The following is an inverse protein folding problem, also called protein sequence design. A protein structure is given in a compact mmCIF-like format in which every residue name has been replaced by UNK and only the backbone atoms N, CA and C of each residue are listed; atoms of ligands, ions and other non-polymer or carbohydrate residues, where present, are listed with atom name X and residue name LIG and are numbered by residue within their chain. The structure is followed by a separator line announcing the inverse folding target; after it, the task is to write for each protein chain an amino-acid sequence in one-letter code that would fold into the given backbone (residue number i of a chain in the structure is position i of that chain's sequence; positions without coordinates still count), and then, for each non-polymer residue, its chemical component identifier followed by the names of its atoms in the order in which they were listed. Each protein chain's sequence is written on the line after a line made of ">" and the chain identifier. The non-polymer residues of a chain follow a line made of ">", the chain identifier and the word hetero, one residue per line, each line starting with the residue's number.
data_IF_856118427752
#
_entry.id   IF_856118427752
#
_cell.length_a   1.000
_cell.length_b   1.000
_cell.length_c   1.000
_cell.angle_alpha   90.00
_cell.angle_beta   90.00
_cell.angle_gamma   90.00
#
_symmetry.space_group_name_H-M   'P 1'
#
loop_
_entity.id
_entity.type
_entity.pdbx_description
1 polymer ?
#
# COMPACT_ATOMS: atom_id res chain seq x y z
N UNK A 1 -10.88 -1.36 17.41
CA UNK A 1 -11.98 -1.20 16.51
C UNK A 1 -11.88 -1.44 15.16
N UNK A 2 -12.04 -2.41 14.31
CA UNK A 2 -11.23 -3.07 12.66
C UNK A 2 -11.68 -1.99 11.68
N UNK A 3 -12.09 -0.80 12.12
CA UNK A 3 -13.24 -0.17 11.19
C UNK A 3 -11.76 0.64 10.51
N UNK A 4 -11.52 0.88 9.00
CA UNK A 4 -10.55 1.65 8.70
C UNK A 4 -11.00 3.22 8.84
N UNK A 5 -9.90 3.72 8.51
CA UNK A 5 -10.27 5.67 9.07
C UNK A 5 -9.71 6.26 7.82
N UNK A 6 -8.35 5.20 7.27
CA UNK A 6 -7.28 6.25 6.33
C UNK A 6 -6.84 5.35 5.09
N UNK A 7 -6.58 5.31 4.04
CA UNK A 7 -5.99 4.67 3.01
C UNK A 7 -5.44 5.89 2.00
N UNK A 8 -4.40 5.46 2.08
CA UNK A 8 -2.96 6.26 1.40
C UNK A 8 -2.32 5.79 0.29
N UNK A 9 -2.08 5.94 -0.95
CA UNK A 9 -1.67 5.41 -1.88
C UNK A 9 -0.47 6.90 -2.09
N UNK A 10 0.54 5.60 -2.64
CA UNK A 10 1.90 6.48 -3.52
C UNK A 10 1.75 5.21 -4.71
N UNK A 11 2.76 6.50 -5.49
CA UNK A 11 3.55 5.79 -6.50
C UNK A 11 5.12 5.62 -5.70
N UNK A 12 5.64 4.15 -6.39
CA UNK A 12 6.88 3.87 -5.86
C UNK A 12 7.38 3.02 -6.62
N UNK A 13 8.84 2.61 -6.89
CA UNK A 13 9.16 1.59 -8.26
C UNK A 13 9.71 0.62 -7.69
N UNK A 14 9.42 -0.64 -8.38
CA UNK A 14 9.28 -2.25 -8.33
C UNK A 14 10.72 -2.15 -8.17
N UNK A 15 11.08 -3.79 -8.26
CA UNK A 15 12.45 -3.99 -8.13
C UNK A 15 13.20 -4.04 -9.99
N UNK A 16 12.25 -3.53 -10.85
CA UNK A 16 12.70 -3.36 -12.09
C UNK A 16 12.84 -2.03 -12.89
N UNK A 17 12.62 -1.12 -11.63
CA UNK A 17 12.22 0.21 -11.93
C UNK A 17 11.20 0.75 -12.20
N UNK A 18 10.39 0.15 -13.11
CA UNK A 18 8.73 0.57 -12.94
C UNK A 18 7.86 1.25 -11.95
N UNK A 19 7.12 1.94 -12.20
CA UNK A 19 6.36 2.84 -11.62
C UNK A 19 5.34 1.75 -11.37
N UNK A 20 4.87 1.54 -9.79
CA UNK A 20 3.89 0.42 -8.95
C UNK A 20 3.28 1.27 -7.55
N UNK A 21 2.18 0.69 -7.06
CA UNK A 21 1.58 1.53 -6.60
C UNK A 21 1.63 1.16 -4.73
N UNK A 22 2.29 1.58 -3.61
CA UNK A 22 2.45 1.42 -1.88
C UNK A 22 0.76 1.65 -1.81
N UNK A 23 0.70 0.86 -0.78
CA UNK A 23 -0.85 1.25 0.12
C UNK A 23 -0.22 1.37 1.49
N UNK A 24 -0.92 2.45 2.56
CA UNK A 24 -0.96 2.31 3.87
C UNK A 24 -1.91 2.23 4.32
N UNK A 25 -2.49 1.32 5.25
CA UNK A 25 -4.07 1.44 5.90
C UNK A 25 -3.77 1.51 7.40
N UNK A 26 -4.59 2.70 7.97
CA UNK A 26 -4.86 2.89 9.11
C UNK A 26 -6.42 2.13 10.05
N UNK A 27 -6.75 1.75 11.07
CA UNK A 27 -8.01 1.80 12.09
C UNK A 27 -7.84 2.72 13.10
N UNK A 28 -9.30 2.40 13.28
CA UNK A 28 -9.58 3.07 14.65
C UNK A 28 -8.39 2.93 15.79
N UNK A 29 -8.26 1.60 15.58
CA UNK A 29 -7.50 0.81 17.20
C UNK A 29 -6.41 1.50 16.57
N UNK A 30 -5.89 2.34 16.15
CA UNK A 30 -4.08 2.59 15.53
C UNK A 30 -3.77 1.34 15.07
N UNK A 31 -4.06 0.91 14.45
CA UNK A 31 -3.51 -0.85 13.71
C UNK A 31 -2.98 -0.18 12.46
N UNK A 32 -1.78 -0.58 11.72
CA UNK A 32 -1.32 0.12 10.80
C UNK A 32 -0.89 -1.36 9.97
N UNK A 33 -1.03 -1.18 8.42
CA UNK A 33 -0.43 -2.19 7.57
C UNK A 33 -0.11 -1.27 6.19
N UNK A 34 1.32 -1.63 5.75
CA UNK A 34 1.33 -1.35 4.55
C UNK A 34 1.79 -2.16 3.31
N UNK A 35 1.30 -2.24 2.12
CA UNK A 35 1.70 -3.45 0.92
C UNK A 35 1.80 -2.61 -0.23
N UNK A 36 2.84 -3.54 -1.27
CA UNK A 36 2.86 -3.00 -2.44
C UNK A 36 2.65 -3.93 -3.35
N UNK A 37 1.90 -3.76 -4.52
CA UNK A 37 1.31 -4.59 -5.50
C UNK A 37 3.05 -5.05 -6.42
N UNK A 38 3.06 -5.98 -6.52
CA UNK A 38 3.92 -6.60 -7.54
C UNK A 38 3.67 -6.20 -8.88
N UNK A 39 4.56 -6.24 -10.29
CA UNK A 39 4.32 -5.66 -11.47
C UNK A 39 4.64 -7.20 -12.41
N UNK A 40 3.60 -7.69 -12.79
CA UNK A 40 3.60 -9.41 -13.50
C UNK A 40 3.78 -8.61 -14.80
N UNK A 41 5.13 -9.28 -15.52
CA UNK A 41 5.03 -9.13 -16.87
C UNK A 41 4.82 -10.30 -17.48
N UNK A 42 3.54 -10.18 -17.94
CA UNK A 42 2.45 -11.04 -18.78
C UNK A 42 2.95 -12.71 -18.40
#
# INVERSE_FOLDING_TARGET
>A
MPFITDVLAREVLDSRGNPTIEVEVYTESGAFGRGMVPSGAS
#
